data_IF_958977343731
#
_entry.id   IF_958977343731
#
_cell.length_a   1.000
_cell.length_b   1.000
_cell.length_c   1.000
_cell.angle_alpha   90.00
_cell.angle_beta   90.00
_cell.angle_gamma   90.00
#
_symmetry.space_group_name_H-M   'P 1'
#
loop_
_entity.id
_entity.type
_entity.pdbx_description
1 polymer ?
#
# COMPACT_ATOMS: atom_id res chain seq x y z
N UNK A 1 -4.65 -1.18 -9.47
CA UNK A 1 -3.43 -2.30 -8.83
C UNK A 1 -2.57 -2.36 -9.78
N UNK A 2 -2.87 -3.33 -11.19
CA UNK A 2 -1.52 -4.04 -12.10
C UNK A 2 -1.38 -2.35 -13.01
N UNK A 3 -2.19 -1.65 -13.07
CA UNK A 3 -1.69 -0.12 -13.88
C UNK A 3 -0.68 0.54 -13.31
N UNK A 4 -0.83 0.59 -11.68
CA UNK A 4 0.29 1.28 -11.44
C UNK A 4 1.71 0.41 -11.08
N UNK A 5 1.25 -0.64 -10.70
CA UNK A 5 2.57 -1.57 -10.93
C UNK A 5 3.38 -2.23 -11.96
N UNK A 6 2.80 -1.61 -13.40
CA UNK A 6 3.47 -1.66 -14.70
C UNK A 6 3.51 -0.12 -15.42
N UNK A 7 3.61 0.62 -14.45
CA UNK A 7 4.31 2.10 -15.12
C UNK A 7 3.05 2.36 -15.83
N UNK A 8 2.07 2.32 -16.63
CA UNK A 8 1.39 2.26 -17.56
C UNK A 8 0.34 3.67 -16.96
N UNK A 9 0.26 4.54 -15.74
CA UNK A 9 0.00 5.57 -15.28
C UNK A 9 0.99 6.53 -15.22
N UNK A 10 2.35 6.15 -15.19
CA UNK A 10 3.52 7.23 -14.71
C UNK A 10 4.65 6.28 -14.25
N UNK A 11 5.49 6.77 -13.96
CA UNK A 11 6.74 6.33 -13.35
C UNK A 11 7.54 4.98 -14.05
N UNK A 12 7.92 4.22 -13.57
CA UNK A 12 8.93 2.75 -13.97
C UNK A 12 7.88 1.81 -13.78
N UNK A 13 7.88 0.36 -14.54
CA UNK A 13 7.37 -1.08 -14.79
C UNK A 13 8.16 -1.63 -13.54
N UNK A 14 7.53 -1.95 -12.29
CA UNK A 14 8.17 -2.47 -11.56
C UNK A 14 8.72 -4.57 -11.61
N UNK A 15 8.30 -4.59 -12.50
CA UNK A 15 7.91 -6.06 -13.11
C UNK A 15 6.76 -6.72 -12.30
N UNK A 16 6.19 -6.23 -11.42
CA UNK A 16 5.34 -6.99 -10.57
C UNK A 16 4.06 -7.09 -11.40
N UNK A 17 2.88 -8.25 -11.33
CA UNK A 17 1.79 -8.46 -12.01
C UNK A 17 0.74 -8.92 -10.50
N UNK A 18 -0.25 -9.28 -10.66
CA UNK A 18 -1.52 -9.72 -9.63
C UNK A 18 -2.29 -10.25 -10.82
N UNK A 19 -2.81 -11.37 -10.87
CA UNK A 19 -3.45 -12.41 -11.40
C UNK A 19 -4.60 -12.73 -10.12
N UNK A 20 -6.12 -12.53 -10.61
CA UNK A 20 -6.85 -12.90 -9.55
C UNK A 20 -7.19 -14.56 -9.29
N UNK A 21 -6.41 -15.18 -7.95
CA UNK A 21 -6.75 -16.27 -8.04
C UNK A 21 -8.27 -16.84 -7.31
N UNK A 22 -9.08 -16.20 -6.80
CA UNK A 22 -9.97 -16.59 -6.44
C UNK A 22 -10.50 -15.22 -5.88
N UNK A 23 -12.17 -15.35 -5.42
CA UNK A 23 -12.82 -14.83 -3.95
C UNK A 23 -13.20 -15.15 -3.24
N UNK A 24 -13.63 -15.24 -2.01
CA UNK A 24 -14.04 -15.46 -0.85
C UNK A 24 -15.05 -14.36 -0.41
N UNK A 25 -16.41 -14.59 0.09
CA UNK A 25 -17.64 -13.56 0.59
C UNK A 25 -17.72 -14.25 1.88
N UNK A 26 -17.63 -13.97 3.07
CA UNK A 26 -18.00 -14.41 4.48
C UNK A 26 -19.07 -13.43 5.38
N UNK A 27 -19.33 -13.40 5.47
CA UNK A 27 -20.41 -13.07 6.49
C UNK A 27 -20.20 -13.03 8.21
N UNK A 28 -19.30 -11.80 8.49
CA UNK A 28 -18.91 -11.92 9.64
C UNK A 28 -19.01 -10.03 10.38
N UNK A 29 -19.92 -9.61 11.09
CA UNK A 29 -19.44 -8.59 11.61
C UNK A 29 -18.75 -7.96 12.12
N UNK A 30 -17.99 -8.96 13.43
CA UNK A 30 -16.77 -8.52 14.34
C UNK A 30 -15.67 -8.45 13.18
N UNK A 31 -15.25 -9.40 12.15
CA UNK A 31 -14.19 -9.52 11.15
C UNK A 31 -14.58 -7.61 10.49
N UNK A 32 -15.54 -7.26 9.84
CA UNK A 32 -15.98 -6.53 8.87
C UNK A 32 -15.76 -4.92 9.73
N UNK A 33 -15.79 -4.90 11.09
CA UNK A 33 -15.14 -3.79 11.85
C UNK A 33 -14.19 -3.66 12.44
N UNK A 34 -13.25 -4.86 11.89
CA UNK A 34 -12.05 -5.18 12.87
C UNK A 34 -11.43 -3.73 12.26
N UNK A 35 -10.18 -3.36 13.26
CA UNK A 35 -9.09 -2.47 12.90
C UNK A 35 -7.62 -2.94 12.95
N UNK A 36 -6.98 -2.81 12.47
CA UNK A 36 -5.49 -3.60 12.88
C UNK A 36 -5.22 -3.67 14.25
N UNK A 37 -4.67 -4.59 13.85
CA UNK A 37 -3.89 -5.46 15.63
C UNK A 37 -4.78 -5.77 16.59
N UNK A 38 -6.16 -5.94 15.73
CA UNK A 38 -7.64 -6.38 16.67
C UNK A 38 -7.29 -7.75 17.00
N UNK A 39 -7.92 -8.43 17.60
CA UNK A 39 -8.42 -9.69 17.86
C UNK A 39 -9.03 -10.26 16.58
N UNK A 40 -10.57 -9.45 16.02
CA UNK A 40 -10.99 -9.57 14.96
C UNK A 40 -10.26 -9.74 14.00
N UNK A 41 -9.60 -8.54 13.48
CA UNK A 41 -8.29 -8.86 12.55
C UNK A 41 -7.91 -10.27 12.55
N UNK A 42 -6.97 -10.70 13.35
CA UNK A 42 -6.32 -11.70 13.69
C UNK A 42 -7.09 -13.08 13.10
N UNK A 43 -8.64 -12.96 14.23
CA UNK A 43 -9.50 -14.17 13.82
C UNK A 43 -9.38 -14.00 12.17
N UNK A 44 -10.09 -13.47 11.72
CA UNK A 44 -10.10 -13.35 10.08
C UNK A 44 -9.04 -13.54 8.96
N UNK A 45 -7.97 -13.22 9.62
CA UNK A 45 -6.67 -13.63 8.67
C UNK A 45 -6.06 -14.90 8.85
N UNK A 46 -6.47 -15.19 9.97
CA UNK A 46 -6.07 -16.49 10.60
C UNK A 46 -6.61 -17.47 9.93
N UNK A 47 -8.56 -17.50 9.50
CA UNK A 47 -9.16 -18.40 9.28
C UNK A 47 -8.98 -17.76 7.35
N UNK A 48 -9.10 -17.16 6.86
CA UNK A 48 -9.45 -16.68 5.30
C UNK A 48 -8.05 -16.34 4.73
N UNK A 49 -6.63 -16.33 5.44
CA UNK A 49 -5.49 -16.56 4.44
C UNK A 49 -5.40 -18.10 3.79
N UNK A 50 -5.01 -17.45 2.38
CA UNK A 50 -4.80 -18.67 1.89
C UNK A 50 -3.75 -18.53 0.72
N UNK A 51 -2.67 -19.32 0.50
CA UNK A 51 -1.38 -19.77 -0.32
C UNK A 51 -0.51 -19.51 0.36
N UNK A 52 0.47 -19.43 -0.09
CA UNK A 52 2.29 -19.00 0.64
C UNK A 52 2.48 -17.67 0.66
N UNK A 53 3.41 -17.38 0.83
CA UNK A 53 3.91 -16.20 0.91
C UNK A 53 3.99 -14.87 -0.28
N UNK A 54 3.54 -15.79 -1.50
CA UNK A 54 3.72 -15.28 -3.23
C UNK A 54 2.67 -14.58 -3.39
N UNK A 55 0.86 -15.48 -2.22
CA UNK A 55 -0.18 -14.96 -2.59
C UNK A 55 -0.54 -13.83 -1.65
N UNK A 56 -0.65 -12.68 -2.33
CA UNK A 56 -1.66 -11.09 -1.63
C UNK A 56 -2.65 -11.99 -1.82
N UNK A 57 -3.09 -11.42 0.05
CA UNK A 57 -4.45 -11.29 0.20
C UNK A 57 -4.97 -10.79 0.52
N UNK A 58 -6.11 -10.06 -0.11
CA UNK A 58 -6.62 -8.47 0.14
C UNK A 58 -8.00 -8.93 0.31
N UNK A 59 -8.09 -7.98 1.58
CA UNK A 59 -9.48 -8.31 2.38
C UNK A 59 -10.10 -6.63 2.56
N UNK A 60 -11.28 -7.12 2.06
CA UNK A 60 -11.95 -5.85 1.84
C UNK A 60 -13.00 -5.39 2.60
N UNK A 61 -12.89 -4.62 3.73
CA UNK A 61 -13.84 -4.45 4.99
C UNK A 61 -13.99 -2.81 5.16
N UNK A 62 -14.29 -2.14 6.30
CA UNK A 62 -14.29 -1.17 6.98
C UNK A 62 -13.09 -0.37 6.86
N UNK A 63 -11.78 -1.28 7.14
CA UNK A 63 -10.24 -0.98 7.55
C UNK A 63 -10.25 0.32 8.87
N UNK A 64 -11.36 -0.01 9.73
CA UNK A 64 -11.43 0.98 11.17
C UNK A 64 -11.62 2.00 10.57
N UNK A 65 -10.50 2.74 11.00
CA UNK A 65 -10.46 4.43 11.02
C UNK A 65 -9.06 4.67 9.72
N UNK A 66 -8.81 3.53 8.83
CA UNK A 66 -7.87 3.78 8.07
C UNK A 66 -8.44 3.42 6.70
N UNK A 67 -7.68 4.31 5.72
CA UNK A 67 -8.42 3.58 4.24
C UNK A 67 -7.51 2.26 3.74
N UNK A 68 -6.58 2.02 4.37
CA UNK A 68 -6.00 0.66 4.50
C UNK A 68 -5.00 0.11 5.48
N UNK A 69 -4.68 -1.02 5.42
CA UNK A 69 -2.95 -1.49 6.17
C UNK A 69 -2.55 -2.70 5.51
N UNK A 70 -0.95 -2.41 5.56
CA UNK A 70 0.07 -3.83 4.88
C UNK A 70 0.63 -4.25 6.55
N UNK A 71 0.98 -5.52 6.52
CA UNK A 71 2.54 -5.82 6.97
C UNK A 71 3.12 -6.30 6.04
N UNK A 72 4.41 -5.75 6.98
CA UNK A 72 5.67 -5.44 5.84
C UNK A 72 6.14 -6.98 5.24
N UNK A 73 6.82 -7.74 4.21
CA UNK A 73 7.20 -9.26 4.05
C UNK A 73 8.16 -10.36 4.73
N UNK A 74 8.57 -9.18 6.07
CA UNK A 74 9.63 -10.42 6.93
C UNK A 74 8.30 -10.53 7.87
N UNK A 75 6.99 -10.20 7.84
CA UNK A 75 5.99 -11.55 8.61
C UNK A 75 5.88 -12.56 8.41
N UNK A 76 6.17 -12.96 6.93
CA UNK A 76 6.23 -14.28 6.78
C UNK A 76 7.17 -15.30 7.70
N UNK A 77 8.05 -15.08 8.16
CA UNK A 77 9.15 -15.51 9.19
C UNK A 77 8.61 -15.65 10.35
N UNK A 78 7.59 -15.33 10.97
CA UNK A 78 7.37 -15.38 12.14
C UNK A 78 6.01 -16.01 12.29
N UNK A 79 5.59 -16.57 13.77
CA UNK A 79 4.68 -17.02 13.85
C UNK A 79 3.25 -16.65 14.12
N UNK A 80 3.08 -15.30 13.53
CA UNK A 80 2.27 -14.13 13.35
C UNK A 80 1.82 -14.20 11.19
N UNK A 81 2.91 -15.02 10.58
CA UNK A 81 2.62 -15.24 9.41
C UNK A 81 1.16 -15.32 8.55
N UNK A 82 0.14 -15.77 9.45
CA UNK A 82 -1.21 -15.70 8.77
C UNK A 82 -1.78 -14.34 8.86
N UNK A 83 -1.00 -13.17 9.26
CA UNK A 83 -1.21 -12.03 9.64
C UNK A 83 -1.21 -10.70 7.66
N UNK A 84 -0.23 -11.65 6.93
CA UNK A 84 0.19 -11.06 6.28
C UNK A 84 -0.80 -11.07 4.89
N UNK A 85 -0.66 -10.08 3.76
CA UNK A 85 -1.87 -9.80 3.41
C UNK A 85 -2.18 -7.94 3.54
N UNK A 86 -3.23 -7.83 2.85
CA UNK A 86 -3.52 -6.10 3.09
C UNK A 86 -4.83 -6.18 3.18
N UNK A 87 -5.31 -5.07 4.37
CA UNK A 87 -6.74 -4.70 4.27
C UNK A 87 -6.98 -3.69 3.75
N UNK A 88 -8.23 -3.38 3.47
CA UNK A 88 -8.99 -1.92 2.07
C UNK A 88 -10.56 -1.62 2.94
N UNK A 89 -10.56 -0.50 2.83
CA UNK A 89 -11.25 0.35 2.91
C UNK A 89 -12.69 0.08 1.79
N UNK A 90 -13.69 -0.80 1.74
CA UNK A 90 -14.32 -0.96 0.75
C UNK A 90 -15.25 0.44 0.04
N UNK A 91 -14.86 1.07 0.78
CA UNK A 91 -15.54 2.78 0.44
C UNK A 91 -14.56 3.33 -0.40
N UNK A 92 -13.22 3.07 -0.52
CA UNK A 92 -12.19 3.71 -1.79
C UNK A 92 -11.80 2.66 -2.65
N UNK A 93 -12.78 1.74 -2.91
CA UNK A 93 -12.51 1.28 -4.27
C UNK A 93 -13.36 1.88 -5.09
N UNK A 94 -13.40 1.90 -6.64
CA UNK A 94 -14.24 2.59 -7.66
C UNK A 94 -15.39 1.66 -7.70
N UNK A 95 -16.50 2.95 -7.91
CA UNK A 95 -18.07 2.83 -7.97
C UNK A 95 -18.60 2.21 -6.37
N UNK A 96 -18.55 1.97 -5.63
CA UNK A 96 -18.68 1.04 -4.22
C UNK A 96 -19.15 2.13 -3.06
N UNK A 97 -18.62 3.68 -3.20
CA UNK A 97 -19.36 4.23 -2.08
C UNK A 97 -19.08 5.84 -2.75
N UNK A 98 -20.12 6.67 -2.23
CA UNK A 98 -18.95 8.27 -2.37
C UNK A 98 -19.22 8.94 -0.92
N UNK A 99 -18.52 8.14 0.04
CA UNK A 99 -17.76 8.54 1.44
C UNK A 99 -16.50 9.68 1.00
N UNK A 100 -15.48 8.88 0.07
CA UNK A 100 -14.42 9.13 -0.22
C UNK A 100 -14.21 9.61 -1.71
N UNK A 101 -15.47 10.18 -2.80
CA UNK A 101 -15.43 10.81 -3.80
C UNK A 101 -14.81 11.96 -4.22
N UNK A 102 -14.08 11.75 -5.12
CA UNK A 102 -13.23 12.84 -5.73
C UNK A 102 -11.68 12.78 -4.46
N UNK A 103 -11.74 12.16 -3.90
CA UNK A 103 -10.62 12.00 -3.11
C UNK A 103 -9.39 10.34 -3.07
N UNK A 104 -10.48 9.55 -2.69
CA UNK A 104 -9.80 8.17 -2.86
C UNK A 104 -10.70 6.88 -3.19
N UNK A 105 -11.27 7.63 -4.01
CA UNK A 105 -12.13 6.43 -4.57
C UNK A 105 -11.85 5.93 -6.06
N UNK A 106 -10.85 5.88 -6.62
CA UNK A 106 -10.00 4.90 -7.30
C UNK A 106 -9.23 3.87 -7.39
N UNK A 107 -9.32 3.20 -6.01
CA UNK A 107 -8.86 2.18 -5.95
C UNK A 107 -6.85 2.13 -5.73
N UNK A 108 -6.73 3.39 -5.20
CA UNK A 108 -4.97 3.55 -5.50
C UNK A 108 -5.14 3.09 -3.83
N UNK A 109 -5.81 3.11 -2.64
CA UNK A 109 -5.18 2.85 -1.67
C UNK A 109 -4.38 0.95 -1.54
N UNK A 110 -5.36 0.37 -2.53
CA UNK A 110 -4.97 -1.06 -2.94
C UNK A 110 -3.35 -1.26 -3.26
N UNK A 111 -3.08 -0.40 -3.98
CA UNK A 111 -2.09 -0.05 -5.01
C UNK A 111 -0.67 0.47 -3.64
N UNK A 112 -0.81 1.35 -2.89
CA UNK A 112 -0.30 2.02 -1.70
C UNK A 112 -0.09 0.49 -0.73
N UNK A 113 -1.11 0.19 -0.53
CA UNK A 113 -1.01 -1.34 0.64
C UNK A 113 -0.69 -2.36 -0.25
N UNK A 114 -0.62 -2.58 -1.29
CA UNK A 114 0.72 -3.61 -1.99
C UNK A 114 2.07 -3.05 -2.02
N UNK A 115 2.33 -2.31 -1.82
CA UNK A 115 3.73 -1.13 -2.17
C UNK A 115 4.15 -1.87 -0.47
N UNK A 116 3.69 -1.19 0.25
CA UNK A 116 3.78 -1.95 1.85
C UNK A 116 4.45 -3.25 1.92
N UNK A 117 3.48 -4.40 1.44
CA UNK A 117 3.19 -5.85 1.13
C UNK A 117 4.96 -5.83 0.47
N UNK A 118 5.31 -5.36 -0.71
CA UNK A 118 6.13 -5.92 -1.48
C UNK A 118 7.74 -4.76 -0.58
N UNK A 119 7.67 -4.17 0.85
CA UNK A 119 8.63 -3.76 1.31
C UNK A 119 8.73 -2.26 1.28
N UNK A 120 7.89 -1.58 0.62
CA UNK A 120 8.21 0.30 0.12
C UNK A 120 7.39 0.42 1.87
N UNK A 121 8.36 1.85 2.16
CA UNK A 121 7.76 2.38 3.25
C UNK A 121 7.11 3.78 2.94
N UNK A 122 6.47 5.03 3.29
CA UNK A 122 6.00 5.67 2.98
C UNK A 122 7.29 7.07 2.38
N UNK A 123 6.87 7.95 1.39
CA UNK A 123 8.04 8.92 0.98
C UNK A 123 8.24 10.08 2.23
N UNK A 124 7.64 10.00 3.18
CA UNK A 124 7.98 10.62 4.18
C UNK A 124 8.09 9.99 5.95
N UNK A 125 8.99 8.92 5.44
CA UNK A 125 9.34 8.22 6.52
C UNK A 125 10.47 8.94 6.78
N UNK A 126 11.25 8.84 8.28
CA UNK A 126 12.19 9.81 8.27
C UNK A 126 12.21 10.80 8.58
N UNK A 127 11.08 11.74 7.78
CA UNK A 127 10.98 13.03 7.07
C UNK A 127 12.21 13.54 6.24
N UNK A 128 13.02 14.76 6.64
CA UNK A 128 13.89 15.15 6.11
C UNK A 128 15.57 14.71 6.49
N UNK A 129 15.54 13.05 7.19
CA UNK A 129 16.76 12.52 7.23
C UNK A 129 17.43 12.17 6.26
N UNK A 130 18.37 11.47 6.20
CA UNK A 130 19.11 10.96 5.37
C UNK A 130 19.02 9.19 4.79
N UNK A 131 18.20 8.68 5.41
CA UNK A 131 17.32 7.73 5.64
C UNK A 131 16.28 7.38 5.04
N UNK A 132 15.72 8.43 5.19
CA UNK A 132 14.21 8.38 4.83
C UNK A 132 13.50 7.17 4.42
N UNK A 133 12.73 7.08 3.36
CA UNK A 133 12.01 5.80 3.26
C UNK A 133 12.76 4.43 2.66
N UNK A 134 13.97 4.89 2.16
CA UNK A 134 15.25 3.70 1.82
C UNK A 134 15.49 3.30 0.84
N UNK A 135 14.85 4.34 -0.29
CA UNK A 135 15.67 4.72 -1.35
C UNK A 135 16.17 5.89 -2.03
N UNK A 136 17.15 5.94 -2.63
CA UNK A 136 17.73 7.49 -2.79
C UNK A 136 16.92 8.34 -4.03
N UNK A 137 16.24 7.67 -5.11
CA UNK A 137 15.98 8.35 -6.20
C UNK A 137 14.51 8.75 -5.45
N UNK A 138 13.94 9.08 -4.25
CA UNK A 138 12.45 9.85 -3.68
C UNK A 138 13.35 10.53 -2.86
N UNK A 139 12.91 12.23 -3.00
CA UNK A 139 13.07 13.46 -2.76
C UNK A 139 12.47 13.22 -1.07
N UNK A 140 13.49 13.46 -0.12
CA UNK A 140 12.83 13.49 1.20
C UNK A 140 11.43 14.54 1.38
N UNK A 141 11.16 13.98 1.83
CA UNK A 141 9.38 14.68 2.64
C UNK A 141 9.22 14.60 3.83
N UNK A 142 9.20 16.05 4.52
CA UNK A 142 9.18 15.94 6.14
C UNK A 142 8.05 14.93 6.79
N UNK A 143 6.47 15.47 5.63
CA UNK A 143 5.37 15.24 6.42
C UNK A 143 4.49 14.80 5.05
N UNK A 144 3.09 13.73 5.36
CA UNK A 144 2.72 13.25 4.54
C UNK A 144 1.71 14.75 3.72
N UNK A 145 1.88 14.30 2.06
CA UNK A 145 0.59 15.26 1.89
C UNK A 145 -0.80 14.70 1.42
N UNK A 146 -1.81 15.53 1.52
CA UNK A 146 -2.76 15.59 1.21
C UNK A 146 -3.55 16.16 0.18
N UNK A 147 -4.53 15.81 -0.53
CA UNK A 147 -4.48 16.72 -1.99
C UNK A 147 -3.64 16.16 -2.93
N UNK A 148 -3.79 17.25 -3.69
CA UNK A 148 -2.46 17.57 -5.20
C UNK A 148 -2.01 18.95 -5.24
N UNK A 149 -1.11 19.13 -4.35
CA UNK A 149 -0.30 20.57 -3.75
C UNK A 149 1.05 20.45 -5.07
N UNK A 150 0.71 20.83 -5.87
CA UNK A 150 1.83 20.74 -6.83
C UNK A 150 2.95 22.05 -6.44
N UNK A 151 4.14 21.54 -6.87
CA UNK A 151 5.37 22.14 -6.31
C UNK A 151 5.54 22.20 -4.80
N UNK A 152 4.92 21.33 -3.88
CA UNK A 152 4.86 21.18 -2.49
C UNK A 152 6.29 20.79 -2.55
N UNK A 153 7.45 21.58 -1.53
CA UNK A 153 8.66 21.41 -1.28
C UNK A 153 9.09 21.22 0.56
N UNK A 154 8.77 20.24 1.30
CA UNK A 154 8.89 20.34 3.01
C UNK A 154 10.42 20.03 3.38
N UNK A 155 11.53 19.89 2.45
CA UNK A 155 12.78 19.67 2.59
C UNK A 155 13.82 20.59 2.18
N UNK A 156 14.71 20.86 2.75
CA UNK A 156 15.32 21.67 2.62
C UNK A 156 16.82 20.93 1.31
N UNK A 157 16.70 19.05 1.30
CA UNK A 157 17.18 18.78 0.37
C UNK A 157 16.51 19.52 -1.14
N UNK A 158 17.67 19.09 -2.18
CA UNK A 158 16.95 19.34 -3.34
C UNK A 158 15.98 18.10 -4.17
N UNK A 159 15.10 18.82 -4.20
CA UNK A 159 13.72 18.28 -5.33
C UNK A 159 12.76 18.35 -3.89
N UNK A 160 11.29 18.30 -5.42
CA UNK A 160 10.25 18.29 -4.50
C UNK A 160 9.53 17.56 -3.70
N UNK A 161 9.14 17.76 -2.93
CA UNK A 161 8.08 16.39 -1.99
C UNK A 161 7.37 15.78 -3.65
N UNK A 162 7.17 14.14 -3.57
CA UNK A 162 7.16 13.24 -4.28
C UNK A 162 5.56 12.67 -4.32
N UNK A 163 4.82 13.87 -4.56
CA UNK A 163 3.56 13.65 -4.30
C UNK A 163 2.80 12.82 -5.34
N UNK A 164 3.08 12.39 -6.25
CA UNK A 164 2.85 11.84 -7.20
C UNK A 164 2.92 10.14 -7.23
N UNK A 165 3.59 9.73 -6.14
CA UNK A 165 4.29 8.41 -5.53
C UNK A 165 3.16 7.76 -4.78
N UNK A 166 2.99 6.66 -5.29
CA UNK A 166 1.59 5.78 -4.53
C UNK A 166 1.71 5.54 -3.17
N UNK A 167 3.57 5.53 -2.58
CA UNK A 167 3.70 5.92 -0.96
C UNK A 167 3.88 7.50 -0.20
N UNK A 168 3.21 8.17 -0.76
CA UNK A 168 2.62 8.73 -0.20
C UNK A 168 1.47 8.81 0.31
N UNK A 169 -0.02 9.98 0.82
CA UNK A 169 -1.14 10.35 1.10
C UNK A 169 -2.05 11.25 0.12
N UNK A 170 -1.47 11.29 -1.12
CA UNK A 170 -2.54 12.28 -1.94
C UNK A 170 -3.26 11.99 -2.61
N UNK A 171 -4.25 12.72 -2.94
CA UNK A 171 -5.87 12.04 -3.30
C UNK A 171 -5.52 10.86 -4.41
N UNK A 172 -6.20 9.95 -5.02
CA UNK A 172 -6.24 9.12 -5.52
C UNK A 172 -5.80 9.51 -7.43
N UNK A 173 -6.41 10.86 -7.53
CA UNK A 173 -6.34 11.28 -8.86
C UNK A 173 -4.68 11.95 -8.78
N UNK A 174 -4.06 12.02 -8.01
CA UNK A 174 -2.74 13.01 -8.02
C UNK A 174 -1.39 11.45 -8.42
N UNK A 175 -1.85 10.31 -7.64
CA UNK A 175 -0.68 9.38 -7.94
C UNK A 175 -0.65 8.84 -9.05
N UNK A 176 0.68 8.32 -9.75
CA UNK A 176 1.26 8.07 -10.73
C UNK A 176 2.25 7.11 -10.99
N UNK A 177 2.72 6.95 -9.96
CA UNK A 177 4.07 6.20 -10.05
C UNK A 177 4.73 5.51 -8.84
N UNK A 178 5.73 4.70 -8.83
CA UNK A 178 6.74 4.34 -8.70
C UNK A 178 8.14 4.67 -8.93
N UNK A 179 9.03 4.61 -8.14
CA UNK A 179 10.54 4.82 -8.78
C UNK A 179 11.17 4.05 -8.99
N UNK A 180 12.30 3.70 -10.01
CA UNK A 180 13.39 2.42 -10.22
C UNK A 180 13.97 2.13 -9.07
N UNK A 181 13.80 2.90 -7.71
CA UNK A 181 14.60 2.29 -6.56
C UNK A 181 13.70 2.12 -5.88
N UNK A 182 12.70 1.88 -5.48
CA UNK A 182 11.45 1.30 -4.98
C UNK A 182 11.23 -0.15 -5.58
N UNK A 183 11.05 0.06 -7.27
CA UNK A 183 10.84 -0.80 -8.05
C UNK A 183 12.07 -2.38 -7.65
N UNK A 184 13.32 -1.57 -7.31
CA UNK A 184 14.65 -2.57 -6.98
C UNK A 184 14.35 -3.40 -5.48
N UNK A 185 14.22 -2.37 -4.85
CA UNK A 185 13.49 -2.58 -3.32
C UNK A 185 12.29 -3.69 -3.66
N UNK A 186 11.19 -3.85 -3.88
CA UNK A 186 10.21 -4.42 -4.27
C UNK A 186 10.88 -5.71 -4.51
N UNK A 187 11.75 -6.19 -5.45
CA UNK A 187 12.34 -7.18 -6.28
C UNK A 187 13.03 -7.55 -5.41
N UNK A 188 14.00 -7.03 -4.78
CA UNK A 188 15.03 -7.60 -3.47
C UNK A 188 14.48 -8.27 -2.64
N UNK A 189 13.17 -7.54 -1.93
CA UNK A 189 12.13 -7.74 -0.52
C UNK A 189 11.30 -9.71 -1.44
N UNK A 190 11.04 -9.46 -2.63
CA UNK A 190 10.51 -10.75 -3.13
C UNK A 190 10.80 -11.97 -2.82
N UNK A 191 12.70 -11.72 -3.34
CA UNK A 191 13.48 -12.81 -3.63
C UNK A 191 13.71 -13.39 -2.20
N UNK A 192 13.77 -12.14 -1.67
CA UNK A 192 13.99 -12.95 0.01
C UNK A 192 13.31 -13.44 0.72
N UNK A 193 11.92 -12.94 0.46
CA UNK A 193 10.43 -13.30 1.64
C UNK A 193 9.65 -13.78 0.67
N UNK A 194 9.33 -13.52 -0.44
CA UNK A 194 7.94 -13.99 -1.18
C UNK A 194 8.45 -15.63 -2.42
N UNK A 195 9.74 -15.67 -2.96
CA UNK A 195 9.82 -16.15 -3.84
C UNK A 195 10.10 -17.98 -3.62
#
# INVERSE_FOLDING_TARGET
MNAGFSGAEGGVDTGFRFSLAGVDCTVNADWYFAGATTSGERAMKKTLKQGGANALNYYSTTAGAYLGWAYFPNIVENATSYLDGIVVDWESMPGTSTRYADKYDLGKTGTHEAGHWVNLHHTFNGGCNNWGDYVDDTPAQSVATFGCPEGQDTCSEPGLDPIHNYMDYSFDSCYNQFTADQAARMQDAWLHWRA
#
